data_IF_971288352126
#
_entry.id   IF_971288352126
#
_cell.length_a   1.000
_cell.length_b   1.000
_cell.length_c   1.000
_cell.angle_alpha   90.00
_cell.angle_beta   90.00
_cell.angle_gamma   90.00
#
_symmetry.space_group_name_H-M   'P 1'
#
loop_
_entity.id
_entity.type
_entity.pdbx_description
1 polymer ?
#
# COMPACT_ATOMS: atom_id res chain seq x y z
N UNK A 1 -15.99 10.08 -14.01
CA UNK A 1 -15.30 9.40 -14.65
C UNK A 1 -14.34 8.26 -14.32
N UNK A 2 -14.31 6.74 -14.07
CA UNK A 2 -13.41 7.07 -13.67
C UNK A 2 -12.25 6.27 -14.87
N UNK A 3 -11.14 6.62 -14.75
CA UNK A 3 -10.38 6.08 -15.45
C UNK A 3 -9.57 4.95 -15.63
N UNK A 4 -9.72 3.69 -16.30
CA UNK A 4 -9.20 2.36 -16.55
C UNK A 4 -8.18 2.27 -17.08
N UNK A 5 -6.65 2.30 -16.31
CA UNK A 5 -5.38 1.49 -16.50
C UNK A 5 -5.40 0.50 -16.88
N UNK A 6 -5.44 0.02 -18.00
CA UNK A 6 -5.60 -1.94 -18.79
C UNK A 6 -4.13 -1.94 -18.92
N UNK A 7 -3.06 -2.45 -18.37
CA UNK A 7 -2.02 -2.99 -19.39
C UNK A 7 -2.02 -3.82 -20.36
N UNK A 8 -2.11 -3.75 -21.14
CA UNK A 8 -1.74 -4.27 -22.28
C UNK A 8 -0.56 -4.57 -22.85
N UNK A 9 0.38 -6.29 -22.80
CA UNK A 9 1.05 -6.50 -23.09
C UNK A 9 1.39 -7.02 -24.37
N UNK A 10 2.31 -5.58 -25.14
CA UNK A 10 2.37 -6.48 -26.95
C UNK A 10 3.15 -7.46 -27.24
N UNK A 11 3.05 -8.60 -27.71
CA UNK A 11 3.45 -9.67 -27.87
C UNK A 11 3.00 -9.65 -29.60
N UNK A 12 4.50 -10.11 -29.98
CA UNK A 12 4.54 -10.11 -31.34
C UNK A 12 5.46 -9.21 -31.95
N UNK A 13 6.86 -9.19 -32.26
CA UNK A 13 7.26 -10.50 -33.06
C UNK A 13 9.41 -10.16 -32.70
N UNK A 14 10.24 -11.22 -31.71
CA UNK A 14 11.16 -11.48 -32.87
C UNK A 14 11.59 -12.89 -32.20
N UNK A 15 12.02 -13.86 -32.85
CA UNK A 15 12.46 -14.88 -33.09
C UNK A 15 14.06 -15.20 -32.09
N UNK A 16 13.98 -16.21 -31.46
CA UNK A 16 14.97 -16.89 -31.13
C UNK A 16 16.30 -16.76 -30.30
N UNK A 17 16.52 -16.63 -29.09
CA UNK A 17 17.89 -17.69 -28.45
C UNK A 17 17.41 -18.03 -27.28
N UNK A 18 17.86 -19.49 -27.63
CA UNK A 18 17.48 -20.23 -26.05
C UNK A 18 18.00 -20.44 -25.44
N UNK A 19 17.31 -21.27 -23.88
CA UNK A 19 18.00 -21.76 -22.60
C UNK A 19 17.94 -20.85 -21.34
N UNK A 20 17.00 -21.14 -20.76
CA UNK A 20 17.03 -21.76 -19.21
C UNK A 20 15.78 -21.60 -18.86
N UNK A 21 14.69 -23.05 -19.04
CA UNK A 21 13.15 -23.32 -18.74
C UNK A 21 13.58 -23.81 -17.15
N UNK A 22 13.15 -22.68 -16.28
CA UNK A 22 12.79 -22.98 -15.01
C UNK A 22 11.24 -22.80 -14.85
N UNK A 23 10.58 -24.15 -14.76
CA UNK A 23 9.32 -24.24 -14.49
C UNK A 23 8.61 -23.67 -13.31
N UNK A 24 7.86 -22.83 -13.11
CA UNK A 24 6.97 -22.22 -12.55
C UNK A 24 5.63 -23.55 -11.91
N UNK A 25 5.33 -23.87 -11.00
CA UNK A 25 4.22 -25.20 -10.62
C UNK A 25 3.16 -24.60 -10.58
N UNK A 26 1.98 -25.21 -11.45
CA UNK A 26 0.78 -25.16 -10.99
C UNK A 26 -0.13 -25.02 -9.60
N UNK A 27 0.77 -25.33 -8.15
CA UNK A 27 0.87 -25.58 -6.97
C UNK A 27 0.27 -24.32 -6.29
N UNK A 28 0.50 -22.90 -6.74
CA UNK A 28 0.80 -22.00 -5.78
C UNK A 28 -0.82 -21.31 -6.28
N UNK A 29 -1.40 -21.54 -7.61
CA UNK A 29 -2.70 -20.92 -7.71
C UNK A 29 -3.56 -21.78 -7.46
N UNK A 30 -3.49 -23.13 -7.18
CA UNK A 30 -4.45 -23.89 -6.42
C UNK A 30 -4.29 -23.63 -4.60
N UNK A 31 -3.50 -23.72 -3.93
CA UNK A 31 -3.05 -22.73 -2.62
C UNK A 31 -3.71 -21.59 -2.54
N UNK A 32 -4.24 -20.95 -3.20
CA UNK A 32 -4.72 -19.34 -3.23
C UNK A 32 -6.33 -19.35 -3.52
N UNK A 33 -6.83 -20.55 -4.21
CA UNK A 33 -8.17 -20.96 -4.45
C UNK A 33 -8.55 -21.25 -3.27
N UNK A 34 -7.58 -22.52 -2.56
CA UNK A 34 -8.13 -23.21 -1.50
C UNK A 34 -8.00 -22.27 -0.51
N UNK A 35 -7.90 -21.37 -0.20
CA UNK A 35 -7.65 -20.55 1.04
C UNK A 35 -8.68 -19.46 1.13
N UNK A 36 -8.83 -18.76 -0.27
CA UNK A 36 -10.41 -18.11 -0.45
C UNK A 36 -11.39 -18.65 -0.22
N UNK A 37 -11.78 -20.44 -0.40
CA UNK A 37 -12.79 -21.07 -0.35
C UNK A 37 -12.70 -21.01 1.00
N UNK A 38 -11.67 -21.45 1.57
CA UNK A 38 -11.89 -21.33 3.66
C UNK A 38 -12.55 -20.31 4.27
N UNK A 39 -11.40 -18.95 3.59
CA UNK A 39 -12.03 -17.80 3.89
C UNK A 39 -14.09 -17.49 4.01
N UNK A 40 -14.20 -17.92 2.49
CA UNK A 40 -15.68 -17.62 2.31
C UNK A 40 -16.91 -18.44 2.94
N UNK A 41 -16.41 -19.45 3.50
CA UNK A 41 -16.71 -20.87 4.05
C UNK A 41 -17.18 -20.89 5.54
N UNK A 42 -16.25 -19.72 6.40
CA UNK A 42 -16.12 -19.87 8.19
C UNK A 42 -17.37 -18.94 8.36
N UNK A 43 -18.29 -19.95 8.00
CA UNK A 43 -19.73 -18.89 8.88
C UNK A 43 -20.04 -19.22 10.34
N UNK A 44 -20.20 -17.68 11.13
CA UNK A 44 -20.16 -17.59 12.43
C UNK A 44 -21.16 -18.99 13.06
N UNK A 45 -20.43 -20.41 13.42
CA UNK A 45 -20.99 -21.26 14.37
C UNK A 45 -20.96 -20.68 15.86
N UNK A 46 -22.26 -19.66 16.28
CA UNK A 46 -22.73 -20.02 17.71
C UNK A 46 -24.21 -19.66 17.42
N UNK A 47 -25.31 -20.27 17.59
CA UNK A 47 -26.38 -20.66 18.15
C UNK A 47 -27.14 -21.81 17.81
N UNK A 48 -27.77 -22.71 18.61
CA UNK A 48 -28.22 -24.43 18.11
C UNK A 48 -29.43 -24.25 17.82
N UNK A 49 -29.64 -24.72 16.58
CA UNK A 49 -30.88 -25.34 16.03
C UNK A 49 -32.11 -25.11 15.69
N UNK A 50 -32.08 -24.27 14.33
CA UNK A 50 -33.66 -24.24 14.28
C UNK A 50 -33.22 -23.97 12.32
N UNK A 51 -33.95 -24.61 11.13
CA UNK A 51 -33.77 -24.35 10.36
C UNK A 51 -34.72 -23.10 9.84
N UNK A 52 -34.17 -22.16 9.59
CA UNK A 52 -34.69 -20.76 9.08
C UNK A 52 -34.66 -20.93 7.66
N UNK A 53 -36.01 -21.10 6.70
CA UNK A 53 -35.81 -21.20 5.37
C UNK A 53 -36.19 -19.25 5.41
N UNK A 54 -34.83 -19.02 4.49
CA UNK A 54 -34.95 -17.79 3.92
C UNK A 54 -35.61 -17.57 2.54
N UNK A 55 -36.43 -17.11 1.34
CA UNK A 55 -36.87 -16.48 0.37
C UNK A 55 -35.12 -16.99 -0.09
N UNK A 56 -35.68 -17.20 -1.31
CA UNK A 56 -34.14 -17.65 -2.22
C UNK A 56 -34.08 -15.89 -2.99
N UNK A 57 -33.50 -14.92 -2.17
CA UNK A 57 -33.29 -13.68 -3.34
C UNK A 57 -31.95 -14.33 -3.92
N UNK A 58 -32.21 -14.28 -5.11
CA UNK A 58 -31.66 -14.30 -6.15
C UNK A 58 -30.31 -13.54 -6.04
N UNK A 59 -29.21 -14.07 -5.15
CA UNK A 59 -28.12 -13.03 -5.41
C UNK A 59 -27.37 -13.51 -6.93
N UNK A 60 -27.57 -11.54 -7.36
CA UNK A 60 -27.00 -11.57 -8.62
C UNK A 60 -25.03 -10.96 -8.13
N UNK A 61 -24.92 -12.46 -7.99
CA UNK A 61 -23.03 -12.67 -8.06
C UNK A 61 -22.16 -11.32 -8.82
N UNK A 62 -22.38 -10.29 -7.66
CA UNK A 62 -21.46 -9.14 -8.48
C UNK A 62 -20.38 -9.86 -8.56
N UNK A 63 -19.56 -10.05 -9.82
CA UNK A 63 -17.98 -10.50 -9.87
C UNK A 63 -17.11 -8.76 -9.79
N UNK A 64 -16.71 -9.31 -8.12
CA UNK A 64 -15.74 -8.94 -7.81
C UNK A 64 -14.57 -9.49 -8.88
N UNK A 65 -14.13 -8.56 -9.51
CA UNK A 65 -12.98 -8.83 -10.35
C UNK A 65 -11.95 -8.85 -9.41
N UNK A 66 -11.50 -9.86 -8.91
CA UNK A 66 -10.69 -10.18 -7.09
C UNK A 66 -9.18 -10.17 -7.66
N UNK A 67 -8.88 -9.49 -8.69
CA UNK A 67 -7.38 -9.73 -9.52
C UNK A 67 -6.76 -8.27 -9.44
N UNK A 68 -6.52 -8.24 -8.11
CA UNK A 68 -4.54 -7.18 -8.33
C UNK A 68 -4.13 -7.32 -6.84
N UNK A 69 -3.79 -8.74 -6.55
CA UNK A 69 -2.75 -8.72 -4.85
C UNK A 69 -1.57 -9.13 -5.76
N UNK A 70 -0.56 -8.15 -5.66
CA UNK A 70 0.84 -8.58 -5.80
C UNK A 70 2.22 -8.40 -4.92
N UNK A 71 3.18 -9.57 -5.00
CA UNK A 71 3.94 -9.58 -3.50
C UNK A 71 4.95 -9.52 -4.14
N UNK A 72 6.14 -8.99 -3.36
CA UNK A 72 7.27 -8.84 -3.28
C UNK A 72 8.24 -8.96 -2.31
N UNK A 73 9.35 -10.23 -2.39
CA UNK A 73 10.51 -10.41 -1.56
C UNK A 73 11.57 -9.04 -1.92
N UNK A 74 11.41 -8.16 -0.75
CA UNK A 74 12.50 -6.85 -0.44
C UNK A 74 12.37 -6.91 0.88
N UNK A 75 13.15 -5.75 1.11
CA UNK A 75 12.81 -4.78 2.64
C UNK A 75 11.85 -3.84 2.45
N UNK A 76 11.37 -3.31 2.98
CA UNK A 76 10.55 -1.94 2.97
C UNK A 76 11.20 -0.57 2.52
N UNK A 77 12.04 -0.14 2.16
CA UNK A 77 13.53 -0.26 1.81
C UNK A 77 13.25 0.03 0.02
N UNK A 78 13.23 -1.30 0.11
CA UNK A 78 14.03 -1.47 -1.45
C UNK A 78 12.83 -1.70 -2.05
N UNK A 79 11.48 -2.05 -1.97
CA UNK A 79 10.08 -2.17 -2.37
C UNK A 79 9.76 -0.95 -2.54
N UNK A 80 9.71 0.36 -1.63
CA UNK A 80 9.71 1.69 -1.80
C UNK A 80 10.33 2.25 -3.26
N UNK A 81 12.08 1.94 -3.22
CA UNK A 81 12.59 2.47 -4.32
C UNK A 81 12.40 1.86 -5.19
N UNK A 82 12.13 0.87 -5.75
CA UNK A 82 11.49 0.32 -6.94
C UNK A 82 9.85 0.63 -6.96
N UNK A 83 8.96 1.96 -6.30
CA UNK A 83 7.86 2.30 -6.92
C UNK A 83 6.92 1.46 -5.85
N UNK A 84 7.12 0.38 -5.49
CA UNK A 84 5.53 -0.67 -4.81
C UNK A 84 4.81 0.68 -4.31
N UNK A 85 4.84 1.38 -3.59
CA UNK A 85 3.97 2.59 -3.21
C UNK A 85 3.10 3.42 -3.47
N UNK A 86 4.08 3.35 -4.79
CA UNK A 86 3.25 5.01 -5.82
C UNK A 86 1.93 4.77 -6.54
N UNK A 87 1.37 5.76 -6.20
CA UNK A 87 0.04 5.45 -6.56
C UNK A 87 -1.58 5.04 -5.84
N UNK A 88 -0.64 4.25 -4.59
CA UNK A 88 -1.32 4.08 -3.40
C UNK A 88 -2.23 5.16 -2.53
N UNK A 89 -3.01 4.73 -2.14
CA UNK A 89 -4.09 5.97 -1.50
C UNK A 89 -3.68 5.81 -0.14
N UNK A 90 -3.79 4.51 0.29
CA UNK A 90 -3.46 3.99 1.82
C UNK A 90 -2.53 3.29 1.93
N UNK A 91 -1.37 3.48 2.86
CA UNK A 91 0.15 2.34 3.03
C UNK A 91 -0.37 1.91 4.30
N UNK A 92 -0.23 0.26 4.67
CA UNK A 92 -0.21 0.01 5.44
C UNK A 92 1.16 -0.44 6.56
N UNK A 93 1.71 -0.44 7.59
CA UNK A 93 3.16 -0.81 8.26
C UNK A 93 2.45 -1.33 9.41
N UNK A 94 3.43 -2.85 9.56
CA UNK A 94 3.30 -3.50 10.13
C UNK A 94 5.53 -3.32 10.96
N UNK A 95 5.82 -2.63 11.02
CA UNK A 95 7.26 -2.28 11.54
C UNK A 95 7.46 -3.56 12.59
N UNK A 96 9.05 -4.22 12.46
CA UNK A 96 9.24 -4.60 13.86
C UNK A 96 9.19 -3.65 15.10
N UNK A 97 10.07 -4.77 16.21
CA UNK A 97 9.87 -3.45 17.59
C UNK A 97 11.21 -2.24 17.38
N UNK A 98 11.89 -2.22 16.42
CA UNK A 98 12.99 -0.86 15.96
C UNK A 98 11.71 0.07 15.04
N UNK A 99 10.79 -0.09 14.90
CA UNK A 99 9.96 0.50 13.64
C UNK A 99 10.40 1.06 12.63
N UNK A 100 10.05 2.00 11.78
CA UNK A 100 10.17 1.73 10.13
C UNK A 100 11.85 2.06 10.10
N UNK A 101 12.21 1.54 8.57
CA UNK A 101 13.75 1.93 8.25
C UNK A 101 13.21 3.63 8.07
N UNK A 102 14.69 4.14 8.33
CA UNK A 102 14.81 5.64 8.18
C UNK A 102 14.78 5.80 6.89
N UNK A 103 14.98 5.32 5.84
CA UNK A 103 14.04 5.79 4.40
C UNK A 103 12.87 5.81 3.59
N UNK A 104 12.04 4.74 4.31
CA UNK A 104 10.96 4.64 4.33
C UNK A 104 10.32 6.10 5.19
N UNK A 105 10.57 6.08 6.73
CA UNK A 105 10.01 7.23 7.32
C UNK A 105 10.68 8.54 6.72
N UNK A 106 11.51 8.86 5.95
CA UNK A 106 12.47 10.33 5.57
C UNK A 106 11.14 10.10 4.15
N UNK A 107 10.90 9.11 3.49
CA UNK A 107 10.12 9.28 2.39
C UNK A 107 8.59 10.02 2.42
N UNK A 108 7.70 9.44 3.47
CA UNK A 108 6.46 9.27 4.39
C UNK A 108 6.65 10.86 5.10
N UNK A 109 8.10 11.86 5.81
CA UNK A 109 8.18 13.04 6.47
C UNK A 109 8.06 13.96 5.14
N UNK A 110 8.46 13.57 3.78
CA UNK A 110 8.36 14.63 2.73
C UNK A 110 7.37 15.34 2.31
N UNK A 111 7.37 16.50 2.21
CA UNK A 111 6.19 17.37 1.62
C UNK A 111 5.60 17.04 0.16
N UNK A 112 4.33 17.10 0.14
CA UNK A 112 3.31 16.25 -0.98
C UNK A 112 3.96 17.59 -1.90
N UNK A 113 4.09 16.82 -2.92
CA UNK A 113 4.39 17.46 -4.31
C UNK A 113 3.44 17.37 -5.17
N UNK A 114 2.90 18.29 -5.02
CA UNK A 114 1.44 18.72 -5.94
C UNK A 114 1.79 18.62 -7.48
N UNK A 115 3.09 18.78 -8.08
CA UNK A 115 3.02 18.82 -9.11
C UNK A 115 3.44 17.50 -9.83
N UNK A 116 4.29 16.60 -8.39
CA UNK A 116 4.25 15.26 -9.28
C UNK A 116 3.21 14.80 -9.91
N UNK A 117 3.35 13.83 -11.04
CA UNK A 117 2.27 13.03 -11.42
C UNK A 117 1.70 11.87 -10.95
N UNK A 118 0.65 11.89 -10.42
CA UNK A 118 0.08 10.24 -10.41
C UNK A 118 0.27 9.11 -11.27
N UNK A 119 1.19 8.30 -10.64
CA UNK A 119 1.38 6.90 -11.54
C UNK A 119 2.01 5.81 -10.48
N UNK A 120 1.65 4.40 -11.25
CA UNK A 120 2.24 3.30 -10.11
C UNK A 120 3.00 2.99 -11.02
N UNK A 121 4.33 3.49 -12.15
CA UNK A 121 5.03 2.80 -12.49
C UNK A 121 6.27 4.19 -12.70
N UNK A 122 7.59 3.59 -12.06
CA UNK A 122 8.31 4.98 -11.49
C UNK A 122 9.27 5.20 -12.62
N UNK A 123 9.24 4.55 -13.91
CA UNK A 123 10.00 4.97 -14.96
C UNK A 123 9.40 5.89 -15.78
N UNK A 124 7.53 6.27 -15.33
CA UNK A 124 7.05 7.76 -15.89
C UNK A 124 7.25 8.68 -15.36
N UNK A 125 8.41 8.80 -13.87
CA UNK A 125 8.73 9.81 -13.07
C UNK A 125 10.31 10.60 -13.40
N UNK A 126 11.26 9.33 -14.05
CA UNK A 126 12.44 9.15 -14.49
C UNK A 126 12.30 9.88 -15.33
N UNK A 127 11.48 9.11 -16.80
CA UNK A 127 11.61 9.70 -18.38
C UNK A 127 11.45 11.33 -18.64
N UNK A 128 10.50 12.00 -17.69
CA UNK A 128 10.25 13.43 -17.73
C UNK A 128 11.51 14.20 -18.18
N UNK A 129 12.54 13.69 -17.02
CA UNK A 129 14.11 14.61 -16.83
C UNK A 129 14.99 13.57 -17.86
N UNK A 130 15.44 14.38 -19.15
CA UNK A 130 16.10 13.55 -20.38
C UNK A 130 17.35 13.34 -20.17
N UNK A 131 18.00 13.01 -20.31
CA UNK A 131 19.20 12.23 -21.24
C UNK A 131 20.23 13.04 -20.64
N UNK A 132 20.99 12.26 -19.39
CA UNK A 132 21.73 13.56 -18.72
C UNK A 132 23.60 13.19 -19.65
N UNK A 133 24.14 14.23 -19.48
CA UNK A 133 25.77 14.07 -20.00
C UNK A 133 26.56 13.53 -18.78
N UNK A 134 26.02 13.33 -17.74
CA UNK A 134 26.60 13.88 -16.36
C UNK A 134 25.80 12.87 -15.41
N UNK A 135 26.80 12.15 -14.31
CA UNK A 135 26.45 11.32 -13.60
C UNK A 135 26.08 11.92 -12.48
N UNK A 136 26.18 13.16 -12.35
CA UNK A 136 26.15 14.06 -11.11
C UNK A 136 24.51 14.64 -11.30
N UNK A 137 23.86 14.87 -12.21
CA UNK A 137 22.43 15.19 -12.19
C UNK A 137 21.05 14.24 -12.23
N UNK A 138 22.29 12.82 -12.57
CA UNK A 138 21.37 11.77 -11.97
C UNK A 138 20.71 11.40 -10.58
N UNK A 139 21.48 11.92 -9.71
CA UNK A 139 21.31 12.10 -7.75
C UNK A 139 20.40 13.56 -7.49
N UNK A 140 20.19 14.18 -8.30
CA UNK A 140 19.53 15.66 -8.20
C UNK A 140 18.06 15.46 -9.07
N UNK A 141 17.95 14.71 -9.99
CA UNK A 141 16.19 14.36 -10.42
C UNK A 141 16.10 13.16 -9.83
N UNK A 142 16.47 12.56 -8.69
CA UNK A 142 15.43 11.35 -8.27
C UNK A 142 15.46 11.93 -6.77
N UNK A 143 16.13 12.79 -6.58
CA UNK A 143 16.09 13.58 -5.40
C UNK A 143 14.74 14.62 -5.00
N UNK A 144 14.16 14.80 -6.20
CA UNK A 144 12.64 15.23 -6.18
C UNK A 144 11.35 14.33 -6.27
N UNK A 145 11.60 13.31 -6.50
CA UNK A 145 10.55 12.20 -6.35
C UNK A 145 10.40 11.80 -4.80
N UNK A 146 9.23 12.19 -4.51
CA UNK A 146 8.63 11.43 -3.41
C UNK A 146 7.69 10.23 -3.64
N UNK A 147 8.48 8.84 -3.32
CA UNK A 147 7.96 7.71 -3.45
C UNK A 147 6.43 7.29 -2.78
N UNK A 148 6.06 7.84 -2.05
CA UNK A 148 4.91 7.95 -1.03
C UNK A 148 3.83 9.03 -1.40
N UNK A 149 4.21 9.93 -2.49
CA UNK A 149 3.17 11.45 -2.30
C UNK A 149 1.80 11.27 -2.42
N UNK A 150 1.29 10.34 -3.41
CA UNK A 150 -0.25 10.06 -2.90
C UNK A 150 -0.45 9.02 -2.01
N UNK A 151 0.14 8.49 -1.16
CA UNK A 151 -0.53 8.26 -0.10
C UNK A 151 -1.22 9.11 0.98
N UNK A 152 -2.07 9.17 1.13
CA UNK A 152 -3.12 9.78 2.22
C UNK A 152 -3.48 9.27 3.59
N UNK A 153 -3.24 8.21 4.02
CA UNK A 153 -4.24 7.27 5.14
C UNK A 153 -2.75 6.95 5.05
N UNK A 154 -2.24 6.85 7.11
CA UNK A 154 -0.96 5.90 7.39
C UNK A 154 -1.49 5.10 8.10
N UNK A 155 -1.66 3.35 7.57
CA UNK A 155 -2.16 2.57 9.20
C UNK A 155 -0.94 2.09 9.56
N UNK A 156 -0.44 2.15 10.86
CA UNK A 156 0.59 2.13 11.58
C UNK A 156 0.09 1.20 12.57
N UNK A 157 0.26 -0.48 12.62
CA UNK A 157 0.48 -1.51 13.88
C UNK A 157 1.84 -1.94 14.23
N UNK A 158 1.79 -1.73 15.13
CA UNK A 158 3.26 -1.87 16.21
C UNK A 158 3.12 -2.50 17.56
N UNK A 159 3.90 -3.45 17.70
CA UNK A 159 4.18 -4.19 18.93
C UNK A 159 5.44 -3.62 19.79
N UNK A 160 5.79 -2.08 19.21
CA UNK A 160 6.97 -1.30 20.25
C UNK A 160 6.70 0.52 19.94
N UNK A 161 5.95 0.22 21.57
CA UNK A 161 5.69 1.47 21.87
C UNK A 161 6.34 2.74 21.75
N UNK A 162 8.03 2.88 22.04
CA UNK A 162 8.71 3.64 21.87
C UNK A 162 9.12 3.44 20.75
N UNK A 163 9.45 2.99 19.57
CA UNK A 163 9.67 3.27 18.41
C UNK A 163 8.79 3.84 17.52
N UNK A 164 7.19 3.53 18.13
CA UNK A 164 5.88 4.03 17.51
C UNK A 164 5.46 5.66 17.57
N UNK A 165 6.32 6.15 19.10
CA UNK A 165 6.39 7.25 19.51
C UNK A 165 6.86 8.22 18.86
N UNK A 166 8.65 7.46 18.68
CA UNK A 166 9.70 8.24 17.72
C UNK A 166 9.50 8.54 16.35
N UNK A 167 8.58 7.86 15.44
CA UNK A 167 7.98 7.72 14.23
C UNK A 167 7.35 8.73 14.17
N UNK A 168 6.32 8.76 14.99
CA UNK A 168 4.78 9.49 15.14
C UNK A 168 5.27 10.66 15.35
N UNK A 169 6.33 11.10 16.08
CA UNK A 169 6.80 12.19 16.36
C UNK A 169 7.44 12.93 15.28
N UNK A 170 8.41 12.43 14.25
CA UNK A 170 9.06 12.42 13.40
C UNK A 170 7.12 12.82 11.87
N UNK A 171 6.76 11.93 11.76
CA UNK A 171 5.49 12.22 11.28
C UNK A 171 5.08 13.62 11.06
N UNK A 172 4.42 13.88 12.51
CA UNK A 172 3.51 15.10 13.05
C UNK A 172 4.47 16.04 12.84
N UNK A 173 5.66 16.10 13.24
CA UNK A 173 6.85 17.64 12.83
C UNK A 173 7.25 17.63 11.92
N UNK A 174 6.98 16.79 11.01
CA UNK A 174 7.63 17.05 9.63
C UNK A 174 7.03 18.22 8.56
N UNK A 175 7.25 18.40 7.27
CA UNK A 175 6.26 18.89 6.37
C UNK A 175 5.63 17.83 5.44
N UNK A 176 5.25 17.19 6.17
CA UNK A 176 4.77 15.71 5.28
C UNK A 176 2.88 16.03 6.08
N UNK A 177 2.63 16.86 6.60
CA UNK A 177 1.56 17.16 6.91
C UNK A 177 0.33 16.24 7.45
N UNK A 178 1.29 15.34 7.98
CA UNK A 178 0.52 14.10 8.97
C UNK A 178 -0.37 14.66 10.11
N UNK A 179 -1.29 14.51 10.41
CA UNK A 179 -2.11 14.31 11.55
C UNK A 179 -2.00 12.98 12.15
N UNK A 180 -2.35 12.82 13.33
CA UNK A 180 -2.94 11.44 14.15
C UNK A 180 -4.31 11.20 14.50
N UNK A 181 -5.44 10.81 13.44
CA UNK A 181 -6.35 10.89 13.29
C UNK A 181 -7.18 9.81 14.65
N UNK A 182 -6.24 8.88 14.82
CA UNK A 182 -6.75 7.55 15.68
C UNK A 182 -5.47 7.05 16.33
N UNK A 183 -5.64 6.66 17.63
CA UNK A 183 -4.40 5.58 18.13
C UNK A 183 -5.02 4.43 19.33
N UNK A 184 -5.17 3.37 19.06
CA UNK A 184 -5.37 2.43 19.66
C UNK A 184 -5.03 1.30 20.77
N UNK A 185 -4.81 1.50 21.65
CA UNK A 185 -4.07 0.15 22.49
C UNK A 185 -4.55 -1.65 22.78
N UNK A 186 -4.16 -2.70 22.05
CA UNK A 186 -4.29 -3.73 22.46
C UNK A 186 -3.60 -4.48 23.19
N UNK A 187 -4.46 -5.74 24.26
CA UNK A 187 -3.76 -6.35 25.04
C UNK A 187 -3.75 -7.88 24.45
N UNK A 188 -2.69 -7.98 23.25
CA UNK A 188 -3.14 -9.51 22.37
C UNK A 188 -2.68 -10.34 23.42
N UNK A 189 -1.69 -10.06 24.41
CA UNK A 189 -0.82 -11.56 25.23
C UNK A 189 -1.10 -10.88 26.40
N UNK A 190 -1.72 -10.97 26.92
CA UNK A 190 -2.46 -10.94 28.55
C UNK A 190 -1.45 -11.75 29.62
N UNK A 191 -0.50 -10.86 30.94
CA UNK A 191 0.35 -11.50 31.35
C UNK A 191 1.99 -11.06 30.77
N UNK A 192 2.08 -10.67 29.77
CA UNK A 192 2.85 -9.66 29.15
C UNK A 192 2.98 -8.32 29.14
N UNK A 193 4.47 -7.93 29.16
CA UNK A 193 4.47 -6.66 29.12
C UNK A 193 4.55 -6.30 27.88
N UNK A 194 3.77 -7.00 26.95
CA UNK A 194 3.23 -6.19 25.42
C UNK A 194 2.46 -5.28 25.27
N UNK A 195 2.25 -4.49 24.63
CA UNK A 195 0.99 -3.70 23.63
C UNK A 195 1.28 -3.40 22.55
N UNK A 196 0.37 -4.10 21.64
CA UNK A 196 -0.21 -4.12 20.25
C UNK A 196 -0.86 -2.42 19.68
N UNK A 197 -0.80 -1.85 19.31
CA UNK A 197 -0.68 -0.31 18.99
C UNK A 197 -1.34 -0.16 17.53
N UNK A 198 -2.90 0.08 17.18
CA UNK A 198 -3.01 0.85 15.54
C UNK A 198 -3.17 1.95 16.11
N UNK A 199 -2.04 2.72 15.80
CA UNK A 199 -2.47 4.60 14.82
C UNK A 199 -2.63 4.32 13.28
N UNK A 200 -3.67 5.60 13.20
CA UNK A 200 -3.83 5.85 11.48
C UNK A 200 -3.87 7.37 11.86
N UNK A 201 -2.81 7.68 10.48
CA UNK A 201 -2.75 8.82 10.39
C UNK A 201 -3.41 9.44 8.72
N UNK A 202 -3.79 10.54 9.25
CA UNK A 202 -4.46 11.31 7.87
C UNK A 202 -3.70 12.67 7.45
N UNK A 203 -3.00 12.44 6.28
CA UNK A 203 -2.22 13.87 5.81
C UNK A 203 -3.40 14.67 4.53
N UNK A 204 -3.33 15.89 4.37
CA UNK A 204 -4.26 16.35 3.43
C UNK A 204 -3.33 16.54 2.08
N UNK A 205 -3.97 15.89 1.49
CA UNK A 205 -3.71 16.25 -0.18
C UNK A 205 -3.94 18.00 -0.65
N UNK A 206 -2.66 18.99 -0.92
CA UNK A 206 -3.31 20.14 -1.40
C UNK A 206 -3.93 20.04 -2.81
N UNK A 207 -3.92 19.09 -3.52
CA UNK A 207 -4.61 19.02 -4.43
C UNK A 207 -6.44 18.68 -4.46
N UNK A 208 -6.46 18.49 -3.00
CA UNK A 208 -8.14 18.23 -2.44
C UNK A 208 -8.55 19.05 -1.80
N UNK A 209 -7.85 20.27 -1.22
CA UNK A 209 -8.01 20.99 -0.60
C UNK A 209 -9.52 22.49 -0.78
N UNK A 210 -9.55 22.50 -2.08
CA UNK A 210 -10.07 22.84 -2.84
C UNK A 210 -11.89 22.11 -2.71
N UNK A 211 -11.87 21.05 -2.64
CA UNK A 211 -13.31 20.36 -3.13
C UNK A 211 -13.86 20.27 -1.55
N UNK A 212 -13.44 20.44 -0.53
CA UNK A 212 -14.13 20.27 1.14
C UNK A 212 -14.80 21.38 1.45
N UNK A 213 -14.57 22.61 0.64
CA UNK A 213 -15.28 23.96 0.65
C UNK A 213 -16.79 24.05 0.14
N UNK A 214 -16.86 23.29 -0.73
CA UNK A 214 -18.21 23.37 -1.59
C UNK A 214 -19.65 22.34 -1.39
N UNK A 215 -18.98 21.42 -0.05
CA UNK A 215 -20.10 20.29 0.35
C UNK A 215 -20.93 20.85 1.79
N UNK A 216 -20.28 22.24 1.89
CA UNK A 216 -20.58 23.05 3.37
C UNK A 216 -21.71 24.39 3.13
N UNK A 217 -22.33 24.48 2.10
CA UNK A 217 -23.20 25.23 1.85
C UNK A 217 -24.47 24.89 0.72
#
# INVERSE_FOLDING_TARGET
>A
MPFEVVKRTALDDDQNKQQQQGRYDDEDDFLTEQLLDQFLNEDDDDDYNKPRRYPEKKHKKKNYDIRKVTYKVASASQALNEGEAMGANVLIVDPPRKGLEEEVLHQLCQPINSRQKKTDNIEVLRDEDGYYDDEDDYDNANQNINLTNDVTTLIYVSCGFDALARDTTQLLSSNGGWELIRSTGYVLFPGSNHVETLAIFQRVDPRERGKRRQEKY
#
